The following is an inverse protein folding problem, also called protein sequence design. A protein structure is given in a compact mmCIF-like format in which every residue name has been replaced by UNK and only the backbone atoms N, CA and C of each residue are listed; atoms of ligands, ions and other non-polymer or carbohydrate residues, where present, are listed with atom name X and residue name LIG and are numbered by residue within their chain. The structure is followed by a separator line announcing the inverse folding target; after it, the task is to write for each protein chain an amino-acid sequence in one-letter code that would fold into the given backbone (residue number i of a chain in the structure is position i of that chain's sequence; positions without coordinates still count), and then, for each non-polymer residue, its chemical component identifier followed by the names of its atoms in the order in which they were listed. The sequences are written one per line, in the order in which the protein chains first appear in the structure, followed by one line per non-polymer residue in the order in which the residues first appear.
data_IF_192407614278
#
_entry.id   IF_192407614278
#
_cell.length_a   1.000
_cell.length_b   1.000
_cell.length_c   1.000
_cell.angle_alpha   90.00
_cell.angle_beta   90.00
_cell.angle_gamma   90.00
#
_symmetry.space_group_name_H-M   'P 1'
#
loop_
_entity.id
_entity.type
_entity.pdbx_description
1 polymer ?
#
# COMPACT_ATOMS: atom_id res chain seq x y z
N UNK A 1 8.62 -22.30 -5.13
CA UNK A 1 10.00 -22.77 -4.58
C UNK A 1 10.75 -20.90 -4.36
N UNK A 2 11.68 -21.02 -3.58
CA UNK A 2 12.00 -19.98 -2.87
C UNK A 2 11.59 -18.43 -3.86
N UNK A 3 12.33 -18.85 -5.33
CA UNK A 3 12.25 -18.41 -6.77
C UNK A 3 11.35 -17.29 -7.13
N UNK A 4 10.16 -18.35 -6.43
CA UNK A 4 9.00 -17.09 -7.08
C UNK A 4 8.72 -15.69 -6.66
N UNK A 5 8.93 -15.99 -5.84
CA UNK A 5 8.81 -14.77 -4.12
C UNK A 5 9.84 -13.83 -4.22
N UNK A 6 10.82 -14.33 -5.21
CA UNK A 6 12.21 -12.80 -4.98
C UNK A 6 12.45 -13.29 -6.66
N UNK A 7 11.11 -13.22 -7.60
CA UNK A 7 11.40 -13.02 -8.69
C UNK A 7 12.01 -11.57 -9.29
N UNK A 8 12.75 -11.61 -10.07
CA UNK A 8 13.50 -10.31 -11.12
C UNK A 8 11.91 -9.05 -10.57
N UNK A 9 10.83 -9.56 -10.80
CA UNK A 9 10.04 -7.74 -11.13
C UNK A 9 9.77 -7.59 -9.23
N UNK A 10 9.70 -8.63 -8.42
CA UNK A 10 9.60 -8.11 -6.96
C UNK A 10 11.22 -7.51 -6.66
N UNK A 11 11.99 -7.65 -6.31
CA UNK A 11 13.39 -7.54 -6.41
C UNK A 11 13.49 -5.89 -7.50
N UNK A 12 12.79 -5.92 -8.71
CA UNK A 12 13.05 -4.59 -9.47
C UNK A 12 12.75 -3.60 -8.40
N UNK A 13 10.90 -3.42 -8.11
CA UNK A 13 10.20 -3.04 -7.62
C UNK A 13 10.46 -2.60 -5.95
N UNK A 14 11.16 -3.53 -4.99
CA UNK A 14 12.02 -3.60 -3.88
C UNK A 14 12.84 -2.13 -4.05
N UNK A 15 13.63 -2.70 -5.35
CA UNK A 15 14.82 -1.75 -5.22
C UNK A 15 14.65 -0.04 -6.20
N UNK A 16 13.56 0.05 -6.53
CA UNK A 16 13.44 1.40 -7.14
C UNK A 16 12.08 1.89 -6.97
N UNK A 17 11.94 2.49 -5.74
CA UNK A 17 10.80 3.23 -4.68
C UNK A 17 10.65 4.31 -4.99
N UNK A 18 9.68 5.22 -5.66
CA UNK A 18 9.51 6.29 -6.00
C UNK A 18 8.80 7.00 -4.98
N UNK A 19 9.22 8.21 -4.74
CA UNK A 19 8.07 9.07 -3.68
C UNK A 19 8.50 9.12 -2.30
N UNK A 20 9.66 8.08 -2.36
CA UNK A 20 10.09 8.35 -0.51
C UNK A 20 10.30 9.61 -0.20
N UNK A 21 10.03 9.92 0.63
CA UNK A 21 9.99 11.50 1.59
C UNK A 21 8.79 11.37 2.08
N UNK A 22 8.96 12.28 2.67
CA UNK A 22 7.37 13.50 3.49
C UNK A 22 7.12 14.27 3.03
N UNK A 23 5.21 14.73 2.76
CA UNK A 23 4.86 15.86 2.01
C UNK A 23 4.85 16.88 2.83
N UNK A 24 5.20 18.15 2.64
CA UNK A 24 5.33 19.89 3.48
C UNK A 24 4.24 19.83 4.36
N UNK A 25 2.98 19.37 3.59
CA UNK A 25 1.85 19.58 4.28
C UNK A 25 0.60 18.68 3.47
N UNK A 26 0.68 17.40 4.08
CA UNK A 26 -0.71 16.43 3.70
C UNK A 26 -1.49 16.49 4.74
N UNK A 27 -2.74 16.14 3.92
CA UNK A 27 -4.05 15.87 4.90
C UNK A 27 -4.32 15.22 6.20
N UNK A 28 -3.54 14.05 5.57
CA UNK A 28 -3.43 12.96 6.55
C UNK A 28 -2.07 12.31 6.90
N UNK A 29 -1.62 11.86 7.88
CA UNK A 29 -0.52 11.06 7.97
C UNK A 29 -0.73 9.96 8.56
N UNK A 30 -0.23 8.83 8.12
CA UNK A 30 -0.91 7.35 8.76
C UNK A 30 0.32 6.11 9.09
N UNK A 31 0.15 5.73 10.04
CA UNK A 31 1.85 4.54 10.57
C UNK A 31 1.15 3.31 9.86
N UNK A 32 1.65 2.44 9.68
CA UNK A 32 1.30 1.14 10.00
C UNK A 32 2.51 0.28 9.99
N UNK A 33 2.66 -0.32 11.31
CA UNK A 33 3.50 -1.47 11.87
C UNK A 33 3.19 -2.87 12.09
N UNK A 34 3.93 -3.85 11.38
CA UNK A 34 4.30 -5.14 11.42
C UNK A 34 4.98 -5.37 12.97
N UNK A 35 4.13 -5.88 13.44
CA UNK A 35 5.10 -6.41 15.08
C UNK A 35 5.72 -7.81 14.74
N UNK A 36 5.26 -8.92 14.40
CA UNK A 36 5.93 -9.93 13.66
C UNK A 36 7.50 -9.69 13.41
N UNK A 37 7.49 -8.62 12.16
CA UNK A 37 8.92 -8.11 11.45
C UNK A 37 9.55 -6.84 12.02
N UNK A 38 8.66 -6.34 12.68
CA UNK A 38 9.30 -4.75 12.80
C UNK A 38 9.18 -4.24 11.88
N UNK A 39 8.51 -4.22 10.47
CA UNK A 39 8.24 -3.33 9.61
C UNK A 39 7.18 -2.09 9.68
N UNK A 40 7.71 -1.16 9.39
CA UNK A 40 6.78 -0.23 9.44
C UNK A 40 6.93 0.90 7.78
N UNK A 41 5.74 1.11 7.53
CA UNK A 41 5.14 2.50 6.41
C UNK A 41 4.43 3.28 7.35
N UNK A 42 5.33 4.72 7.20
CA UNK A 42 4.26 5.61 7.23
C UNK A 42 3.75 6.90 5.81
N UNK A 43 2.71 6.81 5.57
CA UNK A 43 1.96 7.65 4.42
C UNK A 43 2.04 8.86 4.65
N UNK A 44 2.01 9.71 3.53
CA UNK A 44 1.59 11.24 3.65
C UNK A 44 0.61 11.16 2.41
N UNK A 45 -0.50 11.50 2.57
CA UNK A 45 -1.67 11.69 1.75
C UNK A 45 -2.52 12.99 1.20
N UNK A 46 -2.36 13.75 0.52
CA UNK A 46 -3.38 14.40 0.04
C UNK A 46 -4.77 14.15 -0.92
N UNK A 47 -5.73 14.30 -0.62
CA UNK A 47 -6.73 14.39 -1.65
C UNK A 47 -7.47 15.25 -1.97
N UNK A 48 -8.39 15.36 -3.24
CA UNK A 48 -9.47 16.66 -3.50
C UNK A 48 -10.59 15.53 -4.18
N UNK A 49 -11.80 16.02 -3.77
CA UNK A 49 -12.76 15.38 -3.90
C UNK A 49 -12.82 13.94 -4.14
N UNK A 50 -12.10 12.93 -2.84
CA UNK A 50 -12.39 11.90 -3.25
C UNK A 50 -10.84 11.32 -3.77
N UNK A 51 -10.75 11.88 -4.40
CA UNK A 51 -9.05 11.21 -5.31
C UNK A 51 -7.97 11.59 -5.01
N UNK A 52 -6.41 10.90 -4.42
CA UNK A 52 -5.75 11.29 -4.67
C UNK A 52 -4.52 12.24 -5.30
N UNK A 53 -4.28 13.63 -4.50
CA UNK A 53 -3.69 14.38 -5.35
C UNK A 53 -2.15 14.41 -5.40
N UNK A 54 -1.58 13.76 -3.88
CA UNK A 54 -0.36 13.59 -3.96
C UNK A 54 0.12 13.04 -2.73
N UNK A 55 0.97 12.43 -2.74
CA UNK A 55 1.49 10.81 -1.62
C UNK A 55 2.97 11.26 -1.45
N UNK A 56 3.35 10.67 -0.23
CA UNK A 56 5.17 10.69 -0.24
C UNK A 56 5.04 9.34 1.16
N UNK A 57 5.76 8.26 1.01
CA UNK A 57 5.76 7.38 2.09
C UNK A 57 7.65 7.16 2.78
N UNK A 58 7.48 7.17 4.24
CA UNK A 58 8.73 6.38 4.42
C UNK A 58 7.98 4.83 4.27
N UNK A 59 9.40 3.91 3.99
CA UNK A 59 9.14 2.29 3.95
C UNK A 59 10.69 1.82 4.53
N UNK A 60 10.08 1.20 5.93
CA UNK A 60 11.16 0.60 6.56
C UNK A 60 10.85 -0.67 6.68
N UNK A 61 10.75 -1.47 5.35
CA UNK A 61 10.15 -2.96 5.15
C UNK A 61 11.02 -3.54 4.81
N UNK A 62 10.94 -5.17 4.91
CA UNK A 62 11.73 -6.33 3.75
C UNK A 62 11.35 -6.32 2.30
N UNK A 63 12.05 -6.77 1.62
CA UNK A 63 11.71 -6.65 0.31
C UNK A 63 10.28 -6.71 -0.46
N UNK A 64 9.54 -7.58 0.48
CA UNK A 64 8.01 -7.92 -0.08
C UNK A 64 7.25 -6.65 0.18
N UNK A 65 7.55 -5.85 1.69
CA UNK A 65 6.88 -4.93 1.87
C UNK A 65 7.37 -3.48 0.80
N UNK A 66 8.79 -3.76 0.68
CA UNK A 66 9.38 -2.67 -0.47
C UNK A 66 8.55 -2.55 -1.80
N UNK A 67 8.42 -3.37 -2.14
CA UNK A 67 7.43 -4.28 -3.07
C UNK A 67 6.36 -3.74 -3.44
N UNK A 68 5.42 -3.94 -2.50
CA UNK A 68 4.18 -3.45 -2.62
C UNK A 68 4.02 -1.72 -2.41
N UNK A 69 4.88 -1.51 -1.67
CA UNK A 69 5.08 0.22 -1.26
C UNK A 69 4.97 0.70 -2.56
N UNK A 70 6.61 -0.06 -3.48
CA UNK A 70 6.79 0.75 -4.67
C UNK A 70 5.66 1.00 -5.54
N UNK A 71 4.90 -0.32 -5.94
CA UNK A 71 3.54 -0.58 -6.68
C UNK A 71 2.69 0.46 -6.11
N UNK A 72 1.76 0.54 -5.53
CA UNK A 72 1.44 1.47 -4.50
C UNK A 72 1.84 3.00 -4.54
N UNK A 73 2.92 3.45 -4.89
CA UNK A 73 3.70 5.14 -5.17
C UNK A 73 3.66 4.93 -6.54
N UNK A 74 3.43 4.20 -7.15
CA UNK A 74 3.16 3.92 -8.83
C UNK A 74 2.36 4.58 -9.13
N UNK A 75 1.14 4.15 -8.46
CA UNK A 75 -0.33 3.91 -9.22
C UNK A 75 -1.64 4.84 -8.43
N UNK A 76 -0.89 5.37 -6.70
CA UNK A 76 -1.94 5.88 -6.02
C UNK A 76 -2.31 7.33 -6.31
N UNK A 77 -1.58 8.12 -7.27
CA UNK A 77 -1.86 9.22 -7.44
C UNK A 77 -3.13 9.18 -8.63
N UNK A 78 -4.08 9.97 -8.65
CA UNK A 78 -5.40 10.02 -9.61
C UNK A 78 -6.39 8.70 -9.30
N UNK A 79 -6.07 8.15 -8.38
CA UNK A 79 -6.90 6.36 -7.29
C UNK A 79 -7.99 7.41 -6.65
N UNK A 80 -9.28 6.97 -6.76
CA UNK A 80 -9.84 7.38 -5.43
C UNK A 80 -10.01 6.41 -4.16
N UNK A 81 -10.40 7.16 -3.06
CA UNK A 81 -10.43 6.42 -2.04
C UNK A 81 -11.22 4.67 -2.10
N UNK A 82 -12.49 4.87 -2.65
CA UNK A 82 -13.11 3.56 -2.97
C UNK A 82 -12.39 2.29 -4.09
N UNK A 83 -11.36 2.77 -4.92
CA UNK A 83 -10.53 1.98 -6.29
C UNK A 83 -9.35 1.77 -5.02
N UNK A 84 -8.61 2.54 -3.70
CA UNK A 84 -8.11 2.42 -2.88
C UNK A 84 -8.34 0.92 -1.70
N UNK A 85 -9.43 1.23 -1.28
CA UNK A 85 -10.16 0.29 -0.19
C UNK A 85 -10.18 -1.22 -1.53
N UNK A 86 -10.94 -0.93 -2.48
CA UNK A 86 -10.78 -2.39 -3.11
C UNK A 86 -9.84 -2.86 -3.09
N UNK A 87 -8.62 -2.23 -3.94
CA UNK A 87 -7.30 -3.01 -4.36
C UNK A 87 -7.11 -3.76 -2.39
N UNK A 88 -7.32 -2.88 -1.28
CA UNK A 88 -7.23 -3.47 0.03
C UNK A 88 -7.46 -5.02 0.16
N UNK A 89 -8.81 -4.63 0.23
CA UNK A 89 -9.98 -6.24 0.15
C UNK A 89 -9.17 -6.98 -0.72
N UNK A 90 -9.04 -6.45 -2.11
CA UNK A 90 -8.73 -7.95 -2.82
C UNK A 90 -6.83 -8.56 -2.78
N UNK A 91 -6.32 -7.84 -1.93
CA UNK A 91 -4.91 -8.13 -1.68
C UNK A 91 -5.12 -9.01 -0.90
N UNK A 92 -5.98 -8.52 0.49
CA UNK A 92 -6.15 -9.47 1.56
C UNK A 92 -6.92 -10.82 1.22
N UNK A 93 -8.11 -10.79 0.21
CA UNK A 93 -8.22 -11.97 0.09
C UNK A 93 -7.29 -12.88 -1.23
N UNK A 94 -6.18 -12.42 -1.90
CA UNK A 94 -5.58 -13.03 -2.55
C UNK A 94 -4.80 -13.47 -1.86
N UNK A 95 -4.00 -13.41 -0.74
CA UNK A 95 -3.29 -13.62 0.39
C UNK A 95 -3.80 -14.38 1.24
N UNK A 96 -5.05 -14.42 2.12
CA UNK A 96 -5.40 -15.32 2.64
C UNK A 96 -6.48 -16.07 2.43
N UNK A 97 -7.02 -15.99 1.23
CA UNK A 97 -8.72 -16.89 0.73
C UNK A 97 -8.72 -17.15 -0.59
N UNK A 98 -7.08 -17.65 -1.01
CA UNK A 98 -7.11 -17.84 -2.24
C UNK A 98 -7.83 -17.44 -3.34
N UNK A 99 -8.05 -15.61 -2.81
CA UNK A 99 -8.51 -15.26 -4.05
C UNK A 99 -7.31 -14.63 -5.46
N UNK A 100 -8.43 -14.35 -6.46
CA UNK A 100 -7.61 -14.07 -7.48
C UNK A 100 -6.52 -12.29 -7.19
N UNK A 101 -5.52 -12.04 -7.84
CA UNK A 101 -4.80 -11.00 -7.52
C UNK A 101 -5.56 -9.99 -8.03
N UNK A 102 -5.34 -8.33 -7.61
CA UNK A 102 -5.66 -7.20 -8.29
C UNK A 102 -5.40 -6.97 -9.93
N UNK A 103 -6.53 -6.19 -10.44
CA UNK A 103 -6.46 -6.13 -12.04
C UNK A 103 -6.62 -4.16 -12.24
N UNK A 104 -6.67 -4.10 -13.80
CA UNK A 104 -6.71 -2.55 -13.98
C UNK A 104 -5.16 -2.12 -13.26
N UNK A 105 -5.69 -0.32 -12.44
CA UNK A 105 -4.49 0.46 -12.09
C UNK A 105 -3.67 -0.15 -11.12
N UNK A 106 -3.64 -1.32 -10.68
CA UNK A 106 -2.84 -1.86 -9.59
C UNK A 106 -2.50 -3.37 -9.92
N UNK A 107 -2.97 -3.66 -11.03
CA UNK A 107 -2.45 -5.15 -11.94
C UNK A 107 -0.94 -5.82 -11.48
N UNK A 108 0.09 -5.09 -11.66
CA UNK A 108 1.29 -5.63 -11.08
C UNK A 108 1.27 -5.76 -9.55
N UNK A 109 0.55 -5.92 -9.13
CA UNK A 109 0.09 -6.65 -7.58
C UNK A 109 0.14 -8.10 -7.80
N UNK A 110 -0.10 -8.73 -8.49
CA UNK A 110 -0.23 -10.23 -9.13
C UNK A 110 0.99 -10.24 -8.79
N UNK A 111 2.60 -9.99 -9.17
CA UNK A 111 3.78 -10.55 -8.84
C UNK A 111 3.96 -10.59 -7.58
N UNK A 112 3.30 -10.51 -6.52
CA UNK A 112 2.70 -10.60 -5.24
C UNK A 112 2.31 -11.92 -4.94
N UNK A 113 1.00 -12.65 -5.54
CA UNK A 113 0.54 -13.64 -5.52
C UNK A 113 1.32 -15.00 -5.06
N UNK A 114 2.78 -15.03 -5.16
CA UNK A 114 3.27 -16.27 -4.73
C UNK A 114 3.59 -16.21 -3.02
N UNK A 115 3.39 -14.87 -2.75
CA UNK A 115 3.48 -14.34 -1.24
C UNK A 115 2.22 -14.99 -0.31
N UNK A 116 1.27 -15.84 -0.82
CA UNK A 116 -0.07 -16.00 -0.28
C UNK A 116 0.49 -17.67 0.41
N UNK A 117 1.80 -18.33 -0.10
CA UNK A 117 1.76 -19.45 0.54
C UNK A 117 2.95 -18.87 1.77
N UNK A 118 2.92 -17.90 2.41
CA UNK A 118 4.31 -17.04 3.14
C UNK A 118 3.62 -16.27 4.10
N UNK A 119 2.55 -16.99 5.00
CA UNK A 119 2.06 -16.42 5.66
C UNK A 119 2.78 -15.01 6.70
N UNK A 120 4.01 -15.70 7.18
CA UNK A 120 4.55 -14.92 7.93
C UNK A 120 4.54 -13.26 7.22
N UNK A 121 4.75 -13.14 5.75
CA UNK A 121 4.95 -11.99 5.24
C UNK A 121 3.88 -11.07 4.69
N UNK A 122 2.47 -11.75 4.89
CA UNK A 122 1.18 -11.15 4.43
C UNK A 122 1.40 -9.85 5.40
N UNK A 123 1.64 -9.49 6.30
CA UNK A 123 1.56 -8.16 7.31
C UNK A 123 2.37 -7.16 6.81
N UNK A 124 3.92 -8.02 6.65
CA UNK A 124 4.71 -6.54 5.82
C UNK A 124 4.12 -6.36 4.69
N UNK A 125 3.48 -7.06 3.78
CA UNK A 125 2.99 -6.97 2.30
C UNK A 125 1.80 -5.72 2.20
N UNK A 126 1.08 -6.02 3.60
CA UNK A 126 -0.06 -5.45 3.87
C UNK A 126 -0.16 -3.90 4.14
N UNK A 127 1.05 -3.57 4.87
CA UNK A 127 1.62 -2.14 5.33
C UNK A 127 1.06 -1.22 4.45
N UNK A 128 1.35 -1.06 3.57
CA UNK A 128 1.16 0.07 2.71
C UNK A 128 -0.82 0.53 2.33
N UNK A 129 -0.91 -0.49 2.18
CA UNK A 129 -2.82 -0.58 2.01
C UNK A 129 -3.50 0.29 3.09
N UNK A 130 -3.30 -0.62 4.20
CA UNK A 130 -3.40 -0.56 5.70
C UNK A 130 -3.32 1.29 5.83
N UNK A 131 -2.26 1.62 5.59
CA UNK A 131 -1.36 3.06 5.98
C UNK A 131 -2.16 3.69 5.18
N UNK A 132 -2.28 3.83 3.84
CA UNK A 132 -2.92 4.30 2.78
C UNK A 132 -4.78 4.33 3.43
N UNK A 133 -5.37 3.40 3.82
CA UNK A 133 -6.91 3.24 4.01
C UNK A 133 -7.35 3.94 5.38
N UNK A 134 -6.24 4.35 6.37
CA UNK A 134 -6.17 4.72 7.67
C UNK A 134 -6.33 6.12 6.92
N UNK A 135 -5.27 6.54 6.35
CA UNK A 135 -4.63 8.39 5.54
C UNK A 135 -5.99 8.41 5.27
N UNK A 136 -6.77 8.04 4.23
CA UNK A 136 -8.48 8.03 3.97
C UNK A 136 -9.31 8.84 4.97
N UNK A 137 -9.66 7.86 5.98
CA UNK A 137 -10.55 7.65 6.89
C UNK A 137 -10.16 9.06 7.72
N UNK A 138 -9.01 9.06 7.91
CA UNK A 138 -8.18 10.30 8.92
C UNK A 138 -8.64 11.24 8.04
N UNK A 139 -8.43 11.95 6.99
CA UNK A 139 -9.27 12.94 5.69
C UNK A 139 -10.73 13.04 5.67
N UNK A 140 -11.01 11.95 5.32
CA UNK A 140 -13.14 11.77 5.27
C UNK A 140 -13.28 12.66 7.07
N UNK A 141 -12.93 11.86 7.99
CA UNK A 141 -13.26 12.16 9.33
C UNK A 141 -13.19 14.05 9.82
N UNK A 142 -11.94 14.41 9.11
CA UNK A 142 -11.81 15.89 9.60
C UNK A 142 -12.83 16.69 8.65
N UNK A 143 -13.08 16.40 7.22
CA UNK A 143 -13.65 17.05 6.43
C UNK A 143 -15.06 16.74 6.88
N UNK A 144 -15.64 16.04 7.10
CA UNK A 144 -16.97 15.83 7.52
C UNK A 144 -17.11 16.37 9.03
N UNK A 145 -16.30 17.05 10.03
CA UNK A 145 -16.51 17.44 11.11
C UNK A 145 -15.97 19.15 11.08
N UNK A 146 -15.33 19.38 9.67
CA UNK A 146 -15.31 21.03 9.48
C UNK A 146 -16.90 20.76 8.56
N UNK A 147 -17.58 19.85 8.12
CA UNK A 147 -19.00 20.44 7.14
C UNK A 147 -19.88 20.34 8.39
N UNK A 148 -20.49 20.19 9.79
CA UNK A 148 -20.95 20.35 10.87
C UNK A 148 -21.31 20.94 11.66
#
# INVERSE_FOLDING_TARGET
MIDDVYNAKILGFAGNIARIGRLDHPDATARAHSKLCGSTVTVDLKMDDGIVTDFAHDVKACALGQASSSIMAQHVIGASADELRSVRETMLKMLKENGAPPQGRFADLRYLEPVRDYKARHASTMLTFDAVVDAIGQIEKKRAEQAA
#
